data_IF_493360232200
#
_entry.id   IF_493360232200
#
_cell.length_a   1.000
_cell.length_b   1.000
_cell.length_c   1.000
_cell.angle_alpha   90.00
_cell.angle_beta   90.00
_cell.angle_gamma   90.00
#
_symmetry.space_group_name_H-M   'P 1'
#
loop_
_entity.id
_entity.type
_entity.pdbx_description
1 polymer ?
#
# COMPACT_ATOMS: atom_id res chain seq x y z
N UNK A 1 -6.87 6.69 2.63
CA UNK A 1 -7.55 5.26 1.80
C UNK A 1 -6.47 5.04 1.36
N UNK A 2 -6.40 4.08 0.71
CA UNK A 2 -5.77 3.15 -0.49
C UNK A 2 -6.70 2.15 -1.19
N UNK A 3 -6.88 2.64 -2.64
CA UNK A 3 -8.17 2.01 -3.81
C UNK A 3 -7.04 0.89 -4.18
N UNK A 4 -8.23 -0.02 -4.67
CA UNK A 4 -7.23 -1.17 -4.86
C UNK A 4 -8.11 -1.57 -6.27
N UNK A 5 -7.33 -1.93 -7.44
CA UNK A 5 -7.76 -1.99 -8.93
C UNK A 5 -7.23 -3.41 -9.47
N UNK A 6 -7.98 -4.12 -9.74
CA UNK A 6 -7.36 -5.22 -10.58
C UNK A 6 -7.18 -4.86 -12.11
N UNK A 7 -6.79 -5.46 -12.93
CA UNK A 7 -6.18 -5.17 -14.24
C UNK A 7 -6.28 -5.98 -14.89
N UNK A 8 -7.02 -5.99 -16.24
CA UNK A 8 -7.00 -6.72 -17.42
C UNK A 8 -5.89 -7.58 -18.16
N UNK A 9 -5.81 -8.09 -18.60
CA UNK A 9 -4.43 -8.95 -18.84
C UNK A 9 -3.73 -8.62 -20.08
N UNK A 10 -4.43 -7.59 -21.06
CA UNK A 10 -3.93 -6.54 -21.49
C UNK A 10 -3.96 -5.43 -21.61
N UNK A 11 -3.89 -5.04 -19.82
CA UNK A 11 -4.18 -3.51 -19.37
C UNK A 11 -5.10 -2.87 -19.45
N UNK A 12 -6.25 -2.94 -20.57
CA UNK A 12 -6.46 -1.83 -21.17
C UNK A 12 -8.30 -1.71 -19.88
N UNK A 13 -8.13 -2.38 -18.80
CA UNK A 13 -9.76 -2.08 -18.16
C UNK A 13 -8.89 -2.45 -16.50
N UNK A 14 -9.02 -1.18 -15.75
CA UNK A 14 -9.17 -1.30 -14.01
C UNK A 14 -10.85 -1.97 -13.97
N UNK A 15 -10.22 -2.85 -12.93
CA UNK A 15 -11.58 -2.78 -12.07
C UNK A 15 -11.63 -2.99 -10.72
N UNK A 16 -12.60 -2.10 -10.07
CA UNK A 16 -12.25 -1.14 -8.74
C UNK A 16 -12.65 -2.89 -7.69
N UNK A 17 -11.76 -3.02 -6.82
CA UNK A 17 -11.60 -4.60 -5.99
C UNK A 17 -12.44 -4.16 -4.77
N UNK A 18 -11.58 -2.75 -4.57
CA UNK A 18 -11.95 -2.24 -2.94
C UNK A 18 -11.60 -1.23 -2.33
N UNK A 19 -11.15 -0.97 -1.07
CA UNK A 19 -10.52 0.47 -0.18
C UNK A 19 -10.36 -0.52 1.22
N UNK A 20 -9.08 -0.26 1.43
CA UNK A 20 -8.19 -0.30 2.73
C UNK A 20 -7.75 0.80 3.37
N UNK A 21 -9.04 1.46 4.48
CA UNK A 21 -8.47 1.99 5.62
C UNK A 21 -7.22 1.88 5.75
N UNK A 22 -6.05 3.16 5.96
CA UNK A 22 -4.45 3.31 5.84
C UNK A 22 -4.63 4.06 6.83
N UNK A 23 -3.47 4.66 7.17
CA UNK A 23 -2.57 5.49 7.91
C UNK A 23 -3.07 7.08 7.47
N UNK A 24 -3.35 8.45 8.63
CA UNK A 24 -3.81 9.42 8.34
C UNK A 24 -3.09 10.12 6.89
N UNK A 25 -3.99 10.53 6.38
CA UNK A 25 -3.12 11.25 5.74
C UNK A 25 -2.23 10.47 4.41
N UNK A 26 -2.26 9.47 3.40
CA UNK A 26 -1.08 9.04 3.03
C UNK A 26 -0.52 9.65 1.96
N UNK A 27 0.38 9.89 2.04
CA UNK A 27 1.12 10.95 0.89
C UNK A 27 1.48 10.16 0.22
N UNK A 28 2.60 8.69 0.80
CA UNK A 28 3.65 7.84 0.07
C UNK A 28 3.26 7.10 0.38
N UNK A 29 3.56 6.15 -0.44
CA UNK A 29 3.19 4.37 -0.58
C UNK A 29 4.17 3.71 -1.85
N UNK A 30 4.37 2.42 -1.28
CA UNK A 30 5.22 1.46 -2.20
C UNK A 30 4.61 0.20 -2.74
N UNK A 31 4.74 -0.16 -3.20
CA UNK A 31 4.77 -1.94 -3.37
C UNK A 31 6.49 -2.28 -3.42
N UNK A 32 6.62 -3.26 -2.71
CA UNK A 32 7.97 -4.10 -2.91
C UNK A 32 8.36 -4.84 -4.18
N UNK A 33 9.66 -5.08 -4.31
CA UNK A 33 9.92 -5.79 -5.71
C UNK A 33 9.31 -7.19 -6.23
N UNK A 34 8.83 -7.99 -5.12
CA UNK A 34 7.87 -9.27 -5.40
C UNK A 34 6.59 -9.04 -5.93
N UNK A 35 5.86 -8.14 -5.10
CA UNK A 35 4.42 -7.77 -5.61
C UNK A 35 3.53 -8.22 -4.41
N UNK A 36 4.45 -8.03 -3.16
CA UNK A 36 3.59 -9.40 -2.48
C UNK A 36 3.41 -8.22 -0.84
N UNK A 37 3.62 -7.19 -1.01
CA UNK A 37 3.92 -6.36 0.42
C UNK A 37 3.55 -4.92 -0.18
N UNK A 38 2.67 -4.33 0.33
CA UNK A 38 2.71 -2.51 0.31
C UNK A 38 2.87 -1.52 1.31
N UNK A 39 3.28 -0.94 1.16
CA UNK A 39 3.88 -0.35 2.65
C UNK A 39 3.09 1.22 2.52
N UNK A 40 2.38 2.17 3.10
CA UNK A 40 2.15 3.17 3.09
C UNK A 40 2.24 3.87 4.36
N UNK A 41 2.94 4.92 3.43
CA UNK A 41 2.93 6.39 5.05
C UNK A 41 2.20 7.28 5.40
N UNK A 42 1.75 7.58 6.49
CA UNK A 42 0.51 8.96 6.83
C UNK A 42 1.43 9.76 7.43
N UNK A 43 1.21 10.86 6.73
CA UNK A 43 2.03 11.91 7.06
C UNK A 43 1.33 12.87 8.61
N UNK A 44 0.23 12.40 8.73
CA UNK A 44 -0.41 12.95 10.03
C UNK A 44 -0.52 12.05 11.12
N UNK A 45 -0.04 10.62 10.83
CA UNK A 45 0.01 9.48 11.93
C UNK A 45 1.27 9.59 12.50
N UNK A 46 2.21 9.60 11.57
CA UNK A 46 3.84 9.17 12.09
C UNK A 46 4.41 7.79 11.76
N UNK A 47 3.68 6.97 11.11
CA UNK A 47 3.32 5.86 10.93
C UNK A 47 3.61 4.87 9.91
N UNK A 48 4.39 4.02 8.97
CA UNK A 48 4.13 3.61 7.98
C UNK A 48 3.69 1.80 8.62
N UNK A 49 2.57 1.66 7.91
CA UNK A 49 1.42 0.17 7.71
C UNK A 49 2.08 -0.86 6.39
N UNK A 50 2.72 -1.98 7.04
CA UNK A 50 2.90 -2.99 5.81
C UNK A 50 1.28 -4.01 5.53
N UNK A 51 1.34 -3.77 4.83
CA UNK A 51 -0.18 -4.72 3.92
C UNK A 51 0.78 -6.13 3.06
N UNK A 52 -0.02 -7.10 3.56
CA UNK A 52 0.04 -7.89 2.16
C UNK A 52 -0.76 -7.87 1.41
N UNK A 53 -0.41 -8.23 0.13
CA UNK A 53 -0.98 -8.20 -1.11
C UNK A 53 -1.95 -9.92 -1.48
N UNK A 54 -2.89 -10.12 -0.86
CA UNK A 54 -3.73 -11.08 -0.90
C UNK A 54 -4.73 -11.54 -2.07
N UNK A 55 -4.78 -12.78 -2.50
CA UNK A 55 -5.21 -13.49 -3.77
C UNK A 55 -5.47 -12.41 -4.82
N UNK A 56 -6.30 -12.87 -5.92
CA UNK A 56 -6.46 -12.73 -7.59
C UNK A 56 -7.00 -11.08 -7.34
N UNK A 57 -7.73 -10.36 -6.25
CA UNK A 57 -8.22 -9.17 -6.16
C UNK A 57 -6.89 -8.48 -6.18
N UNK A 58 -6.18 -8.79 -5.24
CA UNK A 58 -5.01 -7.78 -4.51
C UNK A 58 -5.65 -7.21 -3.29
N UNK A 59 -6.71 -7.34 -2.72
CA UNK A 59 -6.66 -7.29 -1.15
C UNK A 59 -5.99 -6.63 -0.49
N UNK A 60 -5.83 -5.66 0.46
CA UNK A 60 -4.78 -5.68 1.68
C UNK A 60 -5.14 -6.02 3.06
N UNK A 61 -3.85 -7.15 3.64
CA UNK A 61 -3.99 -7.54 5.15
C UNK A 61 -3.52 -6.69 5.73
N UNK A 62 -3.31 -5.99 6.94
CA UNK A 62 -2.31 -5.28 7.60
C UNK A 62 -1.87 -6.46 8.39
N UNK A 63 -0.19 -6.28 8.75
CA UNK A 63 0.60 -7.20 8.95
C UNK A 63 1.62 -6.82 10.48
N UNK A 64 1.50 -5.37 10.43
CA UNK A 64 2.37 -4.35 10.70
C UNK A 64 2.56 -3.10 10.75
N UNK A 65 2.61 -2.07 11.74
CA UNK A 65 2.67 -1.12 11.71
C UNK A 65 3.57 -0.59 12.96
N UNK A 66 4.08 0.55 11.80
CA UNK A 66 5.87 0.87 12.56
C UNK A 66 5.93 1.85 12.53
N UNK A 67 5.89 3.02 13.73
CA UNK A 67 6.25 4.07 13.78
C UNK A 67 7.82 4.62 13.69
N UNK A 68 7.68 6.00 12.76
CA UNK A 68 9.00 6.65 11.93
C UNK A 68 8.99 8.30 12.30
N UNK A 69 9.92 8.84 11.39
CA UNK A 69 9.68 10.15 11.64
C UNK A 69 8.48 10.77 11.64
N UNK A 70 8.10 11.90 11.77
CA UNK A 70 7.19 13.26 11.77
C UNK A 70 6.89 13.28 10.20
N UNK A 71 5.95 14.08 9.99
CA UNK A 71 5.25 13.81 8.54
C UNK A 71 6.07 12.83 7.41
N UNK A 72 5.61 11.84 7.41
CA UNK A 72 6.53 10.74 6.61
C UNK A 72 5.28 10.85 5.48
N UNK A 73 6.47 11.16 4.15
CA UNK A 73 5.14 10.88 2.64
C UNK A 73 6.21 10.10 1.64
N UNK A 74 7.25 9.88 1.76
CA UNK A 74 7.99 9.13 0.96
C UNK A 74 8.54 7.85 1.03
N UNK A 75 8.48 6.46 -0.09
CA UNK A 75 8.35 5.32 0.33
C UNK A 75 8.92 4.52 -0.99
N UNK A 76 10.43 4.01 -0.60
CA UNK A 76 11.10 3.37 -1.21
C UNK A 76 11.35 1.98 -0.96
N UNK A 77 11.41 1.23 -1.78
CA UNK A 77 11.87 -0.18 -1.34
C UNK A 77 12.90 -0.60 -2.13
N UNK A 78 13.94 -1.47 -1.58
CA UNK A 78 15.06 -2.33 -2.09
C UNK A 78 15.20 -3.51 -2.38
N UNK A 79 15.50 -3.88 -3.53
CA UNK A 79 15.61 -5.54 -2.72
C UNK A 79 17.19 -6.07 -2.91
N UNK A 80 18.41 -4.90 -2.53
CA UNK A 80 19.73 -4.96 -2.70
C UNK A 80 20.06 -4.18 -1.58
#
# INVERSE_FOLDING_TARGET
LITVFSVSEDGSVLSKEGFQPTETQPRGFNVDHSGKYLIAAGQKSHHISVYEIVGEQGLLHEKGRYAVGQGPMWVVVNAH
#
